data_IF_194489683790
#
_entry.id   IF_194489683790
#
_cell.length_a   1.000
_cell.length_b   1.000
_cell.length_c   1.000
_cell.angle_alpha   90.00
_cell.angle_beta   90.00
_cell.angle_gamma   90.00
#
_symmetry.space_group_name_H-M   'P 1'
#
loop_
_entity.id
_entity.type
_entity.pdbx_description
1 polymer ?
#
# COMPACT_ATOMS: atom_id res chain seq x y z
N UNK A 1 -3.86 67.16 -2.64
CA UNK A 1 -4.96 66.25 -2.88
C UNK A 1 -4.20 65.17 -4.12
N UNK A 2 -4.22 64.08 -3.85
CA UNK A 2 -3.91 63.00 -4.98
C UNK A 2 -4.73 61.68 -4.46
N UNK A 3 -6.21 61.20 -4.79
CA UNK A 3 -6.81 59.91 -4.10
C UNK A 3 -6.40 58.70 -5.19
N UNK A 4 -5.28 58.25 -4.19
CA UNK A 4 -4.93 56.95 -5.06
C UNK A 4 -6.10 55.84 -4.62
N UNK A 5 -6.70 55.61 -5.91
CA UNK A 5 -8.30 54.92 -5.73
C UNK A 5 -8.36 53.31 -5.58
N UNK A 6 -8.02 52.82 -4.62
CA UNK A 6 -7.75 51.65 -3.50
C UNK A 6 -8.99 50.60 -4.17
N UNK A 7 -8.96 50.27 -5.19
CA UNK A 7 -10.12 48.79 -5.61
C UNK A 7 -8.89 48.20 -6.43
N UNK A 8 -7.87 48.02 -6.56
CA UNK A 8 -7.05 47.18 -7.37
C UNK A 8 -6.03 45.69 -6.71
N UNK A 9 -6.20 46.33 -5.73
CA UNK A 9 -4.79 45.52 -4.63
C UNK A 9 -5.75 44.20 -3.97
N UNK A 10 -6.50 43.72 -4.15
CA UNK A 10 -7.26 42.96 -4.12
C UNK A 10 -7.78 41.29 -4.99
N UNK A 11 -6.53 41.39 -5.88
CA UNK A 11 -7.24 40.43 -6.93
C UNK A 11 -5.67 39.64 -7.01
N UNK A 12 -4.98 39.99 -6.26
CA UNK A 12 -4.10 39.07 -6.18
C UNK A 12 -3.56 38.53 -4.78
N UNK A 13 -4.23 38.42 -3.96
CA UNK A 13 -4.08 37.49 -2.65
C UNK A 13 -5.06 36.17 -2.31
N UNK A 14 -6.48 35.75 -3.23
CA UNK A 14 -7.08 34.92 -3.28
C UNK A 14 -6.26 33.10 -3.99
N UNK A 15 -5.21 33.07 -4.71
CA UNK A 15 -4.39 31.97 -4.91
C UNK A 15 -3.27 31.40 -4.29
N UNK A 16 -2.78 32.52 -3.30
CA UNK A 16 -1.53 32.14 -2.26
C UNK A 16 -2.07 31.11 -0.76
N UNK A 17 -3.60 30.84 -0.80
CA UNK A 17 -4.03 30.17 0.38
C UNK A 17 -4.82 29.10 0.02
N UNK A 18 -4.58 28.27 -0.59
CA UNK A 18 -5.30 26.95 -0.74
C UNK A 18 -4.81 26.30 0.33
N UNK A 19 -5.53 26.33 1.26
CA UNK A 19 -5.09 25.11 1.93
C UNK A 19 -4.75 23.69 1.74
N UNK A 20 -3.41 23.02 1.69
CA UNK A 20 -3.13 22.06 0.97
C UNK A 20 -3.62 21.32 2.70
N UNK A 21 -5.07 20.90 1.88
CA UNK A 21 -5.63 19.93 3.02
C UNK A 21 -5.06 18.35 2.64
N UNK A 22 -4.22 18.32 3.87
CA UNK A 22 -3.71 16.83 3.75
C UNK A 22 -4.43 16.26 4.24
N UNK A 23 -5.41 15.74 3.47
CA UNK A 23 -6.44 14.73 4.21
C UNK A 23 -5.95 13.66 4.26
N UNK A 24 -5.60 13.04 5.09
CA UNK A 24 -4.91 11.48 5.37
C UNK A 24 -5.97 10.94 4.57
N UNK A 25 -5.23 10.14 3.71
CA UNK A 25 -6.63 9.46 2.39
C UNK A 25 -6.99 8.41 3.42
N UNK A 26 -8.55 8.34 3.68
CA UNK A 26 -9.19 7.26 4.63
C UNK A 26 -8.95 6.07 3.11
N UNK A 27 -8.39 5.18 3.90
CA UNK A 27 -8.00 4.07 2.85
C UNK A 27 -9.16 2.78 2.93
N UNK A 28 -9.78 2.64 1.52
CA UNK A 28 -10.63 1.24 1.76
C UNK A 28 -10.37 0.35 2.52
N UNK A 29 -11.47 -0.23 3.36
CA UNK A 29 -10.74 -1.45 4.16
C UNK A 29 -10.59 -2.61 3.07
N UNK A 30 -9.37 -3.36 3.53
CA UNK A 30 -8.76 -4.34 2.85
C UNK A 30 -10.12 -6.12 3.27
N UNK A 31 -10.56 -6.34 2.59
CA UNK A 31 -11.46 -7.47 2.44
C UNK A 31 -10.50 -8.37 2.93
N UNK A 32 -9.59 -8.88 3.78
CA UNK A 32 -8.80 -9.98 4.32
C UNK A 32 -9.54 -11.07 3.70
N UNK A 33 -10.85 -11.47 3.94
CA UNK A 33 -10.94 -12.83 3.29
C UNK A 33 -11.17 -13.18 2.01
N UNK A 34 -11.42 -11.92 1.03
CA UNK A 34 -11.05 -12.45 -0.82
C UNK A 34 -9.25 -12.46 -0.77
N UNK A 35 -8.95 -12.36 -0.18
CA UNK A 35 -7.39 -12.59 -0.39
C UNK A 35 -6.52 -13.51 -0.55
N UNK A 36 -6.08 -14.20 -1.94
CA UNK A 36 -5.51 -15.75 -1.70
C UNK A 36 -5.42 -16.61 -1.74
N UNK A 37 -5.52 -17.74 -2.05
CA UNK A 37 -5.74 -19.36 -2.51
C UNK A 37 -7.01 -19.53 -1.44
N UNK A 38 -8.10 -19.69 -2.30
CA UNK A 38 -9.35 -20.52 -0.98
C UNK A 38 -9.38 -21.82 -0.60
N UNK A 39 -9.83 -22.46 -0.04
CA UNK A 39 -10.02 -23.82 0.24
C UNK A 39 -10.47 -24.76 -0.96
N UNK A 40 -9.78 -25.22 -1.50
CA UNK A 40 -10.14 -26.50 -2.22
C UNK A 40 -9.02 -25.54 -3.92
N UNK A 41 -8.20 -24.42 -3.96
CA UNK A 41 -7.92 -23.53 -4.82
C UNK A 41 -6.52 -24.38 -4.87
N UNK A 42 -6.13 -24.46 -5.97
CA UNK A 42 -4.60 -25.11 -6.43
C UNK A 42 -3.94 -23.97 -5.65
N UNK A 43 -2.61 -24.03 -4.99
CA UNK A 43 -1.63 -22.58 -4.74
C UNK A 43 -1.01 -22.55 -5.73
N UNK A 44 -0.64 -21.38 -6.08
CA UNK A 44 0.44 -21.15 -7.17
C UNK A 44 1.73 -21.41 -6.64
N UNK A 45 2.03 -21.35 -8.10
CA UNK A 45 3.50 -21.81 -7.99
C UNK A 45 4.46 -21.18 -8.02
N UNK A 46 5.45 -21.27 -6.96
CA UNK A 46 6.79 -20.65 -6.64
C UNK A 46 7.94 -21.03 -6.46
N UNK A 47 8.64 -20.16 -6.87
CA UNK A 47 10.41 -20.29 -6.87
C UNK A 47 11.37 -19.31 -6.47
N UNK A 48 11.26 -19.36 -5.16
CA UNK A 48 11.87 -18.24 -3.91
C UNK A 48 13.06 -18.77 -3.27
N UNK A 49 14.22 -17.76 -2.78
CA UNK A 49 15.36 -18.64 -2.18
C UNK A 49 14.82 -18.22 -0.49
N UNK A 50 15.12 -19.29 -0.22
CA UNK A 50 15.18 -19.57 1.56
C UNK A 50 16.13 -18.50 1.99
N UNK A 51 15.97 -18.93 3.54
CA UNK A 51 17.76 -18.07 4.18
C UNK A 51 18.76 -18.35 3.73
N UNK A 52 19.29 -19.25 3.68
CA UNK A 52 20.78 -19.54 3.13
C UNK A 52 20.59 -19.46 1.41
N UNK A 53 20.09 -18.69 0.76
CA UNK A 53 19.65 -18.77 -0.91
C UNK A 53 19.60 -19.60 -1.59
N UNK A 54 19.17 -20.95 -0.77
CA UNK A 54 18.75 -22.14 -1.79
C UNK A 54 17.51 -21.64 -2.47
N UNK A 55 17.20 -22.16 -3.11
CA UNK A 55 16.07 -21.49 -4.30
C UNK A 55 15.32 -23.17 -4.12
N UNK A 56 13.86 -22.80 -3.52
CA UNK A 56 13.09 -23.64 -3.25
C UNK A 56 11.55 -23.45 -4.20
N UNK A 57 10.52 -24.56 -3.90
CA UNK A 57 9.87 -24.87 -4.85
C UNK A 57 8.58 -25.30 -3.85
N UNK A 58 6.96 -25.38 -3.96
CA UNK A 58 5.87 -26.07 -3.19
C UNK A 58 6.52 -27.27 -3.37
N UNK A 59 6.88 -28.10 -4.11
CA UNK A 59 7.32 -29.46 -3.88
C UNK A 59 8.11 -29.92 -3.37
N UNK A 60 9.51 -29.12 -3.33
CA UNK A 60 10.35 -29.11 -2.22
C UNK A 60 10.10 -29.10 -0.83
N UNK A 61 9.59 -28.23 -0.19
CA UNK A 61 8.69 -27.95 1.08
C UNK A 61 7.84 -28.88 1.79
N UNK A 62 6.92 -29.62 0.47
CA UNK A 62 6.03 -29.98 0.93
C UNK A 62 6.81 -31.35 1.75
N UNK A 63 6.02 -32.03 2.97
CA UNK A 63 6.57 -32.90 3.82
C UNK A 63 4.91 -33.74 3.55
N UNK A 64 4.94 -35.25 4.38
CA UNK A 64 4.09 -35.68 3.93
C UNK A 64 2.80 -35.83 4.36
N UNK A 65 2.85 -34.97 5.81
CA UNK A 65 1.44 -33.83 6.31
C UNK A 65 1.21 -32.47 5.32
N UNK A 66 1.85 -32.20 4.59
CA UNK A 66 1.28 -30.96 3.80
C UNK A 66 2.75 -29.79 3.91
N UNK A 67 2.53 -29.02 3.66
CA UNK A 67 2.92 -27.47 3.96
C UNK A 67 2.32 -26.63 4.27
N UNK A 68 2.88 -25.54 4.89
CA UNK A 68 2.51 -24.44 5.83
C UNK A 68 3.29 -22.98 5.30
N UNK A 69 2.43 -22.02 4.70
CA UNK A 69 2.94 -20.79 3.98
C UNK A 69 2.53 -19.95 4.89
N UNK A 70 3.33 -19.15 5.31
CA UNK A 70 3.45 -17.96 6.82
C UNK A 70 3.95 -16.78 5.76
N UNK A 71 2.79 -15.71 5.97
CA UNK A 71 2.62 -14.62 4.78
C UNK A 71 3.09 -13.53 6.12
N UNK A 72 4.15 -12.85 6.09
CA UNK A 72 4.36 -11.53 6.83
C UNK A 72 5.11 -10.69 6.20
N UNK A 73 4.76 -9.40 6.89
CA UNK A 73 5.21 -8.33 6.42
C UNK A 73 5.37 -7.46 7.97
N UNK A 74 7.21 -7.73 7.91
CA UNK A 74 8.00 -6.77 8.82
C UNK A 74 7.86 -5.48 9.23
N UNK A 75 7.63 -4.95 10.35
CA UNK A 75 7.37 -3.43 10.53
C UNK A 75 8.90 -2.76 10.71
N UNK A 76 8.91 -2.27 9.69
CA UNK A 76 10.33 -1.41 10.23
C UNK A 76 10.45 -0.90 11.35
N UNK A 77 10.79 -1.31 12.93
CA UNK A 77 10.88 -0.31 14.34
C UNK A 77 11.96 0.82 13.65
#
# INVERSE_FOLDING_TARGET
MLKINSQHLIFGWLLFFFPMSIIAQDRPPIDVHSLGPQVGDTVPEFYLPDQSGQMRTLESIKGPNGAMLLFHRSADW
#
